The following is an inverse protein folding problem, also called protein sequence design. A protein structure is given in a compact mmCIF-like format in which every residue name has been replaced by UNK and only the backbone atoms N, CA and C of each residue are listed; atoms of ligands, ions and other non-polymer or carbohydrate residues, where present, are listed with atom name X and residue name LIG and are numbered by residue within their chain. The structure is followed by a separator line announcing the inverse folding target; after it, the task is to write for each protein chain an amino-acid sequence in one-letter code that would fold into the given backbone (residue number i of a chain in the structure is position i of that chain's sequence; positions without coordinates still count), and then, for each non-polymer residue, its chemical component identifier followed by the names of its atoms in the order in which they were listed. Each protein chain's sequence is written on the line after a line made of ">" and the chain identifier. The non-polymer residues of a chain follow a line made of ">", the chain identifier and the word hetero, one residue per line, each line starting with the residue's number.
data_IF_207517297438
#
_entry.id   IF_207517297438
#
_cell.length_a   1.000
_cell.length_b   1.000
_cell.length_c   1.000
_cell.angle_alpha   90.00
_cell.angle_beta   90.00
_cell.angle_gamma   90.00
#
_symmetry.space_group_name_H-M   'P 1'
#
loop_
_entity.id
_entity.type
_entity.pdbx_description
1 polymer ?
#
# COMPACT_ATOMS: atom_id res chain seq x y z
N UNK A 1 -2.33 27.48 -13.45
CA UNK A 1 -1.62 26.56 -12.34
C UNK A 1 -2.28 26.86 -10.81
N UNK A 2 -1.50 27.63 -10.04
CA UNK A 2 -1.38 28.18 -9.26
C UNK A 2 -2.97 28.46 -8.60
N UNK A 3 -3.59 29.31 -9.28
CA UNK A 3 -4.90 29.42 -8.88
C UNK A 3 -5.66 29.02 -8.73
N UNK A 4 -5.61 27.51 -9.42
CA UNK A 4 -6.17 26.39 -9.34
C UNK A 4 -5.92 25.64 -7.64
N UNK A 5 -4.57 25.29 -7.77
CA UNK A 5 -4.26 24.70 -6.40
C UNK A 5 -4.89 25.57 -5.35
N UNK A 6 -5.24 26.92 -5.02
CA UNK A 6 -5.46 27.92 -4.36
C UNK A 6 -7.41 27.42 -4.32
N UNK A 7 -7.76 27.21 -5.70
CA UNK A 7 -9.12 27.11 -5.59
C UNK A 7 -9.52 25.49 -4.77
N UNK A 8 -8.21 24.84 -5.26
CA UNK A 8 -8.48 23.64 -4.18
C UNK A 8 -8.94 23.34 -2.57
N UNK A 9 -8.16 24.84 -2.17
CA UNK A 9 -8.70 24.77 -0.78
C UNK A 9 -10.04 26.01 0.13
N UNK A 10 -10.40 26.44 -1.25
CA UNK A 10 -11.60 27.35 -0.94
C UNK A 10 -12.88 25.94 -0.84
N UNK A 11 -12.17 25.25 -1.83
CA UNK A 11 -14.24 24.71 -1.47
C UNK A 11 -13.81 22.90 -0.67
N UNK A 12 -14.97 23.49 0.36
CA UNK A 12 -15.00 22.72 1.38
C UNK A 12 -15.05 21.29 1.52
N UNK A 13 -15.46 20.65 0.51
CA UNK A 13 -15.61 19.45 0.07
C UNK A 13 -13.81 18.77 -0.04
N UNK A 14 -13.43 19.80 -0.85
CA UNK A 14 -12.25 18.62 -1.37
C UNK A 14 -10.85 19.26 -0.41
N UNK A 15 -10.73 20.21 0.41
CA UNK A 15 -10.02 20.53 1.47
C UNK A 15 -10.32 19.53 2.83
N UNK A 16 -11.84 19.11 2.92
CA UNK A 16 -11.98 17.78 3.82
C UNK A 16 -11.91 16.72 3.17
N UNK A 17 -11.65 15.99 1.87
CA UNK A 17 -10.95 14.84 1.59
C UNK A 17 -9.40 15.11 1.61
N UNK A 18 -9.01 15.94 1.28
CA UNK A 18 -7.22 16.31 1.36
C UNK A 18 -6.99 15.87 2.82
N UNK A 19 -7.76 17.14 3.86
CA UNK A 19 -7.35 16.36 5.35
C UNK A 19 -7.42 15.21 6.02
N UNK A 20 -8.62 14.32 4.77
CA UNK A 20 -8.93 13.19 5.30
C UNK A 20 -7.75 11.73 5.06
N UNK A 21 -7.09 12.08 3.49
CA UNK A 21 -5.50 11.73 3.19
C UNK A 21 -4.81 11.89 3.89
N UNK A 22 -4.27 12.97 3.96
CA UNK A 22 -3.17 13.72 5.61
C UNK A 22 -3.45 12.92 6.60
N UNK A 23 -4.29 12.72 7.16
CA UNK A 23 -4.82 11.88 8.39
C UNK A 23 -4.42 10.93 8.44
N UNK A 24 -5.10 9.81 7.42
CA UNK A 24 -4.57 8.35 7.04
C UNK A 24 -3.10 8.18 6.80
N UNK A 25 -2.62 9.26 6.11
CA UNK A 25 -1.12 9.47 5.54
C UNK A 25 -0.40 9.07 7.24
N UNK A 26 -0.76 9.97 7.88
CA UNK A 26 -0.10 10.12 9.51
C UNK A 26 0.07 9.21 10.30
N UNK A 27 -1.68 8.40 10.35
CA UNK A 27 -1.64 7.14 11.07
C UNK A 27 -0.77 6.26 10.29
N UNK A 28 -0.65 6.23 9.30
CA UNK A 28 0.14 5.17 8.28
C UNK A 28 1.53 4.95 8.84
N UNK A 29 2.08 6.35 9.07
CA UNK A 29 3.11 7.09 9.40
C UNK A 29 3.86 6.33 10.97
N UNK A 30 2.30 6.85 12.13
CA UNK A 30 2.65 6.47 13.61
C UNK A 30 2.76 4.40 13.37
N UNK A 31 1.85 4.35 12.45
CA UNK A 31 2.00 2.65 12.78
C UNK A 31 3.50 2.07 11.75
N UNK A 32 4.26 2.15 11.02
CA UNK A 32 5.22 2.21 10.31
C UNK A 32 6.34 2.33 11.48
N UNK A 33 5.97 3.18 12.77
CA UNK A 33 7.50 3.81 13.41
C UNK A 33 6.99 2.73 14.63
N UNK A 34 6.04 2.01 14.80
CA UNK A 34 6.18 1.12 15.67
C UNK A 34 6.87 -0.53 15.45
N UNK A 35 7.78 -1.02 16.06
CA UNK A 35 8.29 -2.05 15.73
C UNK A 35 7.40 -3.13 16.28
N UNK A 36 7.58 -4.41 16.01
CA UNK A 36 6.88 -5.32 16.29
C UNK A 36 7.60 -5.81 17.48
N UNK A 37 7.43 -6.09 19.39
CA UNK A 37 8.22 -6.90 20.19
C UNK A 37 8.59 -8.04 20.05
N UNK A 38 9.60 -8.33 20.74
CA UNK A 38 10.44 -9.61 20.00
C UNK A 38 11.57 -9.45 19.23
N UNK A 39 12.01 -8.50 18.37
CA UNK A 39 12.79 -8.44 17.68
C UNK A 39 13.75 -7.84 17.59
N UNK A 40 14.96 -7.94 17.83
CA UNK A 40 15.95 -7.16 17.45
C UNK A 40 16.81 -6.24 16.69
N UNK A 41 16.11 -5.26 16.46
CA UNK A 41 16.08 -4.31 15.36
C UNK A 41 17.44 -3.89 15.22
N UNK A 42 18.65 -3.84 15.88
CA UNK A 42 19.89 -3.65 15.12
C UNK A 42 20.60 -4.73 15.32
N UNK A 43 20.34 -6.20 15.42
CA UNK A 43 20.50 -7.36 14.60
C UNK A 43 20.16 -6.99 13.00
N UNK A 44 18.75 -7.16 12.78
CA UNK A 44 18.35 -6.82 11.53
C UNK A 44 18.22 -5.31 10.52
N UNK A 45 18.39 -4.62 11.04
CA UNK A 45 19.51 -3.12 11.05
C UNK A 45 21.07 -3.59 10.12
N UNK A 46 21.87 -4.32 10.73
CA UNK A 46 23.35 -5.04 10.03
C UNK A 46 22.79 -5.98 9.35
N UNK A 47 21.77 -7.23 9.29
CA UNK A 47 21.24 -7.81 7.83
C UNK A 47 21.21 -6.93 6.67
N UNK A 48 20.01 -6.50 7.02
CA UNK A 48 19.76 -5.00 5.49
C UNK A 48 20.80 -4.41 5.43
N UNK A 49 21.93 -3.75 6.07
CA UNK A 49 23.18 -2.92 5.25
C UNK A 49 23.70 -3.68 4.70
N UNK A 50 24.04 -4.77 4.72
CA UNK A 50 24.91 -5.68 3.88
C UNK A 50 23.79 -6.28 2.78
N UNK A 51 23.36 -5.87 2.65
CA UNK A 51 22.49 -6.40 1.13
C UNK A 51 21.68 -4.96 0.56
N UNK A 52 22.46 -4.59 -0.53
CA UNK A 52 21.52 -3.58 -1.42
C UNK A 52 20.54 -3.64 -1.82
N UNK A 53 20.06 -5.23 -2.03
CA UNK A 53 18.65 -5.18 -2.48
C UNK A 53 17.37 -4.99 -1.55
N UNK A 54 17.77 -5.26 -0.37
CA UNK A 54 16.90 -4.99 0.85
C UNK A 54 16.99 -3.11 0.94
N UNK A 55 18.23 -3.00 1.05
CA UNK A 55 18.01 -1.16 0.75
C UNK A 55 17.10 -0.45 -0.25
N UNK A 56 16.65 -1.65 -1.06
CA UNK A 56 15.95 -1.05 -2.76
C UNK A 56 14.26 -1.93 -2.34
N UNK A 57 14.04 -2.22 -1.49
CA UNK A 57 12.84 -3.04 -1.00
C UNK A 57 12.49 -1.83 0.05
N UNK A 58 13.28 -1.63 0.99
CA UNK A 58 12.76 -0.64 2.07
C UNK A 58 12.37 0.89 1.75
N UNK A 59 12.98 1.68 0.32
CA UNK A 59 12.38 2.35 -0.54
C UNK A 59 10.59 2.51 -0.79
N UNK A 60 10.60 1.51 -1.30
CA UNK A 60 9.58 0.97 -1.73
C UNK A 60 8.06 0.69 -0.35
N UNK A 61 9.38 0.67 1.04
CA UNK A 61 8.45 0.25 2.12
C UNK A 61 8.11 1.56 2.68
N UNK A 62 8.96 2.95 1.92
CA UNK A 62 9.35 3.48 3.01
C UNK A 62 9.98 4.00 4.59
N UNK A 63 10.94 2.72 4.52
CA UNK A 63 11.15 2.73 5.96
C UNK A 63 10.85 2.21 6.69
N UNK A 64 9.55 1.35 6.11
CA UNK A 64 9.28 0.50 7.52
C UNK A 64 9.88 -1.57 7.89
N UNK A 65 10.71 -1.42 6.75
CA UNK A 65 11.34 -2.39 6.91
C UNK A 65 12.75 -1.94 7.91
N UNK A 66 13.35 -1.22 7.96
CA UNK A 66 14.34 -0.99 8.71
C UNK A 66 14.23 -1.11 10.34
N UNK A 67 12.73 -0.93 10.82
CA UNK A 67 12.21 -0.54 12.02
C UNK A 67 11.52 -1.79 12.15
N UNK A 68 11.23 -2.66 11.18
CA UNK A 68 11.08 -4.05 11.61
C UNK A 68 9.17 -3.92 12.11
N UNK A 69 8.60 -2.99 11.41
CA UNK A 69 6.97 -1.98 12.25
C UNK A 69 6.19 -3.00 11.67
N UNK A 70 4.97 -3.16 12.19
CA UNK A 70 3.97 -3.55 12.10
C UNK A 70 3.40 -3.79 10.89
N UNK A 71 4.16 -2.55 9.84
CA UNK A 71 3.56 -2.67 8.23
C UNK A 71 4.68 -2.33 7.55
N UNK A 72 5.84 -3.51 7.50
CA UNK A 72 6.84 -3.40 7.09
C UNK A 72 7.16 -3.71 6.07
N UNK A 73 5.62 -4.26 5.16
CA UNK A 73 5.84 -4.88 3.84
C UNK A 73 5.15 -3.86 3.25
N UNK A 74 4.62 -2.59 3.94
CA UNK A 74 3.55 -1.50 3.23
C UNK A 74 2.18 -1.94 2.14
N UNK A 75 1.91 -1.57 1.12
CA UNK A 75 1.41 -2.07 0.27
C UNK A 75 2.10 -2.98 -0.35
N UNK A 76 3.18 -3.79 -0.33
CA UNK A 76 3.48 -4.91 -1.44
C UNK A 76 2.42 -6.18 -1.45
N UNK A 77 2.12 -6.41 -0.40
CA UNK A 77 1.79 -7.75 -0.71
C UNK A 77 0.40 -7.42 -1.16
N UNK A 78 -0.69 -6.34 -0.91
CA UNK A 78 -1.62 -6.13 -1.75
C UNK A 78 -1.43 -5.63 -3.70
N UNK A 79 -0.44 -5.08 -3.70
CA UNK A 79 0.15 -4.94 -4.98
C UNK A 79 0.57 -6.14 -5.90
N UNK A 80 0.96 -7.17 -5.44
CA UNK A 80 1.68 -8.47 -5.55
C UNK A 80 0.17 -9.22 -5.94
N UNK A 81 -0.60 -9.45 -4.58
CA UNK A 81 -1.75 -10.20 -5.44
C UNK A 81 -2.66 -9.58 -6.37
N UNK A 82 -2.81 -8.15 -6.62
CA UNK A 82 -3.83 -7.52 -7.53
C UNK A 82 -2.94 -8.09 -8.91
N UNK A 83 -1.56 -7.73 -9.14
CA UNK A 83 -0.72 -8.40 -10.30
C UNK A 83 -1.11 -10.35 -10.31
N UNK A 84 -0.86 -10.95 -9.35
CA UNK A 84 -1.53 -12.13 -9.68
C UNK A 84 -2.90 -12.24 -10.28
N UNK A 85 -3.68 -11.33 -9.12
CA UNK A 85 -5.41 -11.95 -9.97
C UNK A 85 -5.84 -11.79 -11.16
N UNK A 86 -5.10 -10.23 -11.26
CA UNK A 86 -4.99 -9.95 -12.76
C UNK A 86 -4.57 -10.81 -13.76
N UNK A 87 -3.48 -11.41 -13.66
CA UNK A 87 -2.71 -12.54 -14.27
C UNK A 87 -3.51 -13.84 -14.08
N UNK A 88 -4.06 -14.32 -13.26
CA UNK A 88 -5.10 -15.30 -13.16
C UNK A 88 -5.92 -14.85 -14.24
N UNK A 89 -6.71 -13.80 -14.17
CA UNK A 89 -7.64 -13.18 -15.46
C UNK A 89 -7.91 -13.64 -17.30
N UNK A 90 -6.45 -14.33 -17.40
CA UNK A 90 -5.62 -14.58 -18.23
C UNK A 90 -5.60 -15.87 -18.55
N UNK A 91 -5.79 -16.52 -17.75
CA UNK A 91 -5.33 -18.11 -17.30
C UNK A 91 -6.27 -18.72 -17.44
N UNK A 92 -7.10 -18.33 -16.60
CA UNK A 92 -8.15 -19.05 -15.96
C UNK A 92 -9.57 -18.42 -16.36
N UNK A 93 -10.44 -19.75 -17.15
CA UNK A 93 -11.56 -18.49 -17.93
C UNK A 93 -13.01 -18.05 -16.81
N UNK A 94 -12.83 -18.92 -15.89
CA UNK A 94 -13.80 -18.80 -14.56
C UNK A 94 -13.69 -17.40 -14.23
N UNK A 95 -12.34 -17.00 -13.95
CA UNK A 95 -12.07 -15.77 -13.05
C UNK A 95 -12.17 -14.98 -14.10
N UNK A 96 -11.59 -14.75 -15.10
CA UNK A 96 -12.54 -14.19 -16.53
C UNK A 96 -13.61 -13.77 -16.69
N UNK A 97 -14.86 -14.36 -16.44
CA UNK A 97 -16.13 -14.80 -16.47
C UNK A 97 -16.44 -13.75 -14.88
N UNK A 98 -15.72 -13.82 -13.88
CA UNK A 98 -16.65 -13.36 -12.80
C UNK A 98 -15.80 -11.60 -12.82
N UNK A 99 -14.76 -11.26 -13.75
CA UNK A 99 -14.56 -9.98 -13.51
C UNK A 99 -14.75 -9.37 -15.02
N UNK A 100 -15.42 -9.75 -16.00
CA UNK A 100 -15.53 -9.34 -17.59
C UNK A 100 -17.32 -10.10 -17.65
N UNK A 101 -17.71 -11.08 -17.01
CA UNK A 101 -19.54 -11.62 -17.72
C UNK A 101 -20.60 -10.75 -16.00
N UNK A 102 -20.01 -11.13 -14.79
CA UNK A 102 -20.67 -11.27 -13.54
C UNK A 102 -21.26 -9.03 -13.45
N UNK A 103 -20.98 -8.29 -14.07
CA UNK A 103 -20.58 -7.15 -13.89
C UNK A 103 -20.48 -6.44 -12.43
N UNK A 104 -20.69 -5.59 -12.10
CA UNK A 104 -20.52 -4.66 -10.63
C UNK A 104 -20.55 -5.42 -9.82
N UNK A 105 -21.09 -7.10 -9.76
CA UNK A 105 -20.96 -7.47 -8.58
C UNK A 105 -19.71 -8.67 -8.58
N UNK A 106 -19.70 -9.45 -9.76
CA UNK A 106 -18.48 -10.09 -10.00
C UNK A 106 -17.04 -9.19 -9.72
N UNK A 107 -17.04 -7.95 -10.22
CA UNK A 107 -16.04 -6.90 -9.68
C UNK A 107 -15.62 -7.14 -8.19
N UNK A 108 -16.62 -6.84 -7.51
CA UNK A 108 -16.75 -6.91 -5.91
C UNK A 108 -16.10 -8.05 -5.60
N UNK A 109 -16.60 -9.40 -5.87
CA UNK A 109 -16.06 -10.61 -5.42
C UNK A 109 -14.78 -10.54 -5.62
N UNK A 110 -14.41 -10.39 -7.11
CA UNK A 110 -12.73 -10.37 -7.37
C UNK A 110 -12.20 -9.15 -6.67
N UNK A 111 -12.18 -8.02 -6.03
CA UNK A 111 -11.83 -7.35 -5.06
C UNK A 111 -11.69 -8.04 -3.73
N UNK A 112 -12.38 -8.64 -3.38
CA UNK A 112 -12.69 -9.40 -1.99
C UNK A 112 -11.68 -10.49 -2.01
N UNK A 113 -11.25 -11.14 -3.11
CA UNK A 113 -10.25 -12.16 -3.33
C UNK A 113 -9.05 -11.96 -3.47
#
# INVERSE_FOLDING_TARGET
>A
MFKKILEIFKTKELRNKILFILFVFAVFRLMANIPIPGIDVARIREFFASNQFFGLMNLFTGGALDNVSIVMLGLGPYITAVIIFQLLTMIFPQIEKLYKEEGEAGRQKFNQY
#
